data_IF_289116678959
#
_entry.id   IF_289116678959
#
_cell.length_a   1.000
_cell.length_b   1.000
_cell.length_c   1.000
_cell.angle_alpha   90.00
_cell.angle_beta   90.00
_cell.angle_gamma   90.00
#
_symmetry.space_group_name_H-M   'P 1'
#
loop_
_entity.id
_entity.type
_entity.pdbx_description
1 polymer ?
#
# COMPACT_ATOMS: atom_id res chain seq x y z
N UNK A 1 -18.30 -25.47 -20.99
CA UNK A 1 -18.34 -25.90 -19.25
C UNK A 1 -17.79 -24.39 -18.77
N UNK A 2 -18.98 -23.64 -18.19
CA UNK A 2 -18.34 -22.64 -16.92
C UNK A 2 -18.69 -23.03 -15.87
N UNK A 3 -17.22 -23.43 -15.30
CA UNK A 3 -17.47 -24.01 -14.14
C UNK A 3 -17.22 -23.54 -12.81
N UNK A 4 -18.19 -23.15 -12.01
CA UNK A 4 -17.95 -22.51 -10.60
C UNK A 4 -18.00 -21.31 -10.22
N UNK A 5 -18.83 -20.83 -10.00
CA UNK A 5 -18.95 -19.23 -9.47
C UNK A 5 -17.97 -18.91 -8.59
N UNK A 6 -16.96 -18.27 -9.51
CA UNK A 6 -16.02 -17.37 -8.78
C UNK A 6 -16.57 -16.32 -7.68
N UNK A 7 -17.16 -16.45 -6.27
CA UNK A 7 -17.80 -15.12 -6.03
C UNK A 7 -16.85 -13.89 -5.83
N UNK A 8 -17.28 -12.70 -5.59
CA UNK A 8 -16.40 -11.62 -5.42
C UNK A 8 -15.14 -12.21 -4.09
N UNK A 9 -15.71 -12.74 -3.07
CA UNK A 9 -14.94 -13.02 -1.90
C UNK A 9 -13.78 -13.72 -2.45
N UNK A 10 -14.39 -14.48 -3.21
CA UNK A 10 -12.88 -15.71 -3.41
C UNK A 10 -11.84 -14.78 -4.07
N UNK A 11 -12.46 -13.45 -5.60
CA UNK A 11 -11.17 -13.40 -6.03
C UNK A 11 -10.61 -12.03 -5.44
N UNK A 12 -11.31 -11.49 -4.52
CA UNK A 12 -10.78 -10.25 -3.77
C UNK A 12 -9.87 -10.63 -2.72
N UNK A 13 -9.97 -11.81 -1.80
CA UNK A 13 -9.31 -12.22 -0.45
C UNK A 13 -9.44 -13.39 -0.44
N UNK A 14 -9.54 -14.80 -1.00
CA UNK A 14 -10.06 -15.95 -0.79
C UNK A 14 -9.06 -16.63 -1.72
N UNK A 15 -8.64 -16.37 -2.56
CA UNK A 15 -7.72 -16.68 -4.00
C UNK A 15 -6.50 -16.96 -3.23
N UNK A 16 -5.74 -18.24 -3.68
CA UNK A 16 -4.78 -18.43 -2.90
C UNK A 16 -3.42 -17.43 -3.65
N UNK A 17 -3.38 -16.67 -4.87
CA UNK A 17 -2.55 -15.75 -5.56
C UNK A 17 -2.79 -14.48 -4.36
N UNK A 18 -4.01 -14.26 -4.11
CA UNK A 18 -4.53 -12.85 -3.11
C UNK A 18 -3.56 -12.92 -1.99
N UNK A 19 -3.70 -13.82 -1.36
CA UNK A 19 -3.46 -14.16 0.22
C UNK A 19 -2.09 -13.58 0.51
N UNK A 20 -1.08 -13.94 -0.26
CA UNK A 20 0.13 -13.10 -0.12
C UNK A 20 0.59 -12.06 -0.35
N UNK A 21 -0.69 -11.26 -1.14
CA UNK A 21 -0.49 -10.16 -1.22
C UNK A 21 -1.04 -9.20 -0.04
N UNK A 22 -2.34 -9.93 0.31
CA UNK A 22 -2.70 -9.60 1.78
C UNK A 22 -2.26 -9.48 2.80
N UNK A 23 -1.31 -11.00 3.40
CA UNK A 23 -0.28 -11.23 4.31
C UNK A 23 0.32 -10.04 4.31
N UNK A 24 0.94 -9.66 3.19
CA UNK A 24 2.53 -8.76 2.90
C UNK A 24 1.47 -6.98 3.17
N UNK A 25 0.73 -6.77 3.02
CA UNK A 25 -0.29 -5.37 3.45
C UNK A 25 -0.57 -6.11 4.82
N UNK A 26 -0.96 -6.46 5.12
CA UNK A 26 -1.50 -7.05 7.01
C UNK A 26 -0.29 -6.41 7.78
N UNK A 27 1.06 -7.14 7.28
CA UNK A 27 2.22 -7.12 7.76
C UNK A 27 2.65 -5.72 7.89
N UNK A 28 2.48 -5.03 6.99
CA UNK A 28 3.08 -3.67 6.80
C UNK A 28 2.20 -2.64 7.30
N UNK A 29 1.32 -2.77 7.45
CA UNK A 29 -0.17 -1.83 7.89
C UNK A 29 0.18 -2.18 9.60
N UNK A 30 0.22 -3.20 9.95
CA UNK A 30 0.61 -3.50 11.99
C UNK A 30 1.82 -2.80 12.11
N UNK A 31 2.77 -2.86 11.15
CA UNK A 31 4.04 -2.42 11.16
C UNK A 31 3.57 -0.86 11.55
N UNK A 32 2.91 -0.16 9.98
CA UNK A 32 3.16 1.06 10.24
C UNK A 32 2.56 1.97 11.34
N UNK A 33 1.10 1.36 11.61
CA UNK A 33 0.28 1.98 13.16
C UNK A 33 0.62 1.27 14.08
N UNK A 34 1.94 0.23 14.23
CA UNK A 34 2.40 -0.05 15.74
C UNK A 34 1.26 -0.75 16.19
N UNK A 35 0.25 -1.24 15.88
CA UNK A 35 -0.27 -2.20 16.75
C UNK A 35 -0.96 -3.58 15.86
N UNK A 36 -0.94 -4.56 16.43
CA UNK A 36 -1.63 -5.58 15.95
C UNK A 36 -2.90 -5.95 15.05
N UNK A 37 -2.90 -5.73 13.73
CA UNK A 37 -3.32 -5.77 13.04
C UNK A 37 -3.76 -7.43 12.61
N UNK A 38 -5.22 -8.02 12.80
CA UNK A 38 -5.36 -9.02 11.53
C UNK A 38 -6.16 -8.59 10.76
N UNK A 39 -5.85 -8.66 9.65
CA UNK A 39 -7.50 -8.47 8.49
C UNK A 39 -7.84 -9.39 7.86
N UNK A 40 -9.48 -9.11 8.27
CA UNK A 40 -10.53 -9.95 8.24
C UNK A 40 -10.65 -9.49 6.81
N UNK A 41 -11.43 -10.28 6.31
CA UNK A 41 -12.33 -10.10 4.22
C UNK A 41 -12.93 -8.67 5.09
N UNK A 42 -13.66 -8.04 6.23
CA UNK A 42 -14.48 -7.19 6.76
C UNK A 42 -13.52 -6.16 6.52
N UNK A 43 -12.14 -6.57 7.56
CA UNK A 43 -11.74 -5.05 7.48
C UNK A 43 -11.03 -4.88 6.40
N UNK A 44 -10.52 -5.91 5.06
CA UNK A 44 -10.03 -5.29 4.03
C UNK A 44 -10.92 -4.75 2.95
N UNK A 45 -12.25 -5.48 2.86
CA UNK A 45 -12.73 -4.74 2.06
C UNK A 45 -13.50 -3.92 2.43
N UNK A 46 -13.75 -3.50 3.82
CA UNK A 46 -15.17 -1.70 4.45
C UNK A 46 -13.17 -0.96 4.44
N UNK A 47 -12.46 -1.30 5.36
CA UNK A 47 -11.24 -0.47 5.64
C UNK A 47 -11.61 0.25 7.23
N UNK A 48 -12.68 -0.49 7.74
CA UNK A 48 -12.77 -0.10 9.16
C UNK A 48 -12.75 -1.66 10.03
N UNK A 49 -12.21 -0.62 11.58
CA UNK A 49 -12.10 -1.39 12.59
C UNK A 49 -11.77 -0.38 13.53
N UNK A 50 -12.87 -0.93 14.86
CA UNK A 50 -12.96 0.14 16.32
C UNK A 50 -11.77 -0.31 17.32
N UNK A 51 -10.78 -1.17 16.59
CA UNK A 51 -9.50 -1.53 17.50
C UNK A 51 -8.38 -0.56 17.61
N UNK A 52 -8.53 0.57 16.45
CA UNK A 52 -7.70 1.56 16.39
C UNK A 52 -8.44 3.05 16.70
N UNK A 53 -7.44 3.79 16.61
CA UNK A 53 -7.67 5.70 16.90
C UNK A 53 -8.34 5.62 15.77
N UNK A 54 -9.02 7.41 15.59
CA UNK A 54 -9.71 7.92 14.33
C UNK A 54 -8.29 8.06 12.98
N UNK A 55 -7.10 8.70 13.79
CA UNK A 55 -6.15 8.57 12.68
C UNK A 55 -5.93 7.57 11.65
N UNK A 56 -5.47 6.32 12.60
CA UNK A 56 -5.16 5.07 12.44
C UNK A 56 -6.31 4.90 11.63
N UNK A 57 -7.07 4.76 11.81
CA UNK A 57 -8.19 4.42 11.10
C UNK A 57 -8.50 5.12 9.40
N UNK A 58 -8.38 6.55 9.64
CA UNK A 58 -8.27 6.98 8.10
C UNK A 58 -7.05 6.48 7.42
N UNK A 59 -5.90 6.68 8.17
CA UNK A 59 -5.15 6.03 7.28
C UNK A 59 -5.10 4.74 7.22
N UNK A 60 -5.60 3.75 7.82
CA UNK A 60 -5.84 1.96 7.44
C UNK A 60 -7.26 2.19 6.17
N UNK A 61 -8.10 2.80 6.42
CA UNK A 61 -9.03 3.21 5.41
C UNK A 61 -8.68 3.81 3.50
N UNK A 62 -7.32 4.25 4.06
CA UNK A 62 -7.09 4.73 2.40
C UNK A 62 -5.80 3.90 2.31
N UNK A 63 -5.06 3.14 3.02
CA UNK A 63 -4.18 2.33 2.17
C UNK A 63 -4.65 1.10 1.93
N UNK A 64 -6.22 0.78 2.46
CA UNK A 64 -6.64 -0.51 2.45
C UNK A 64 -7.53 -0.38 0.86
N UNK A 65 -7.87 1.29 0.65
CA UNK A 65 -8.64 1.66 -0.74
C UNK A 65 -8.10 1.45 -1.89
N UNK A 66 -6.47 1.45 -1.83
CA UNK A 66 -5.54 1.68 -2.74
C UNK A 66 -4.99 0.08 -2.85
N UNK A 67 -5.16 -0.80 -2.10
CA UNK A 67 -4.88 -1.84 -1.94
C UNK A 67 -5.70 -2.82 -2.24
N UNK A 68 -7.34 -2.75 -2.72
CA UNK A 68 -8.60 -2.81 -3.08
C UNK A 68 -8.73 -2.84 -4.40
N UNK A 69 -8.06 -1.24 -4.54
CA UNK A 69 -8.12 -0.75 -6.16
C UNK A 69 -7.11 -1.51 -6.92
N UNK A 70 -5.72 -2.01 -6.38
CA UNK A 70 -5.18 -3.11 -7.20
C UNK A 70 -5.39 -4.50 -7.54
N UNK A 71 -6.54 -5.06 -6.51
CA UNK A 71 -7.07 -6.44 -7.15
C UNK A 71 -8.25 -6.37 -7.64
N UNK A 72 -9.07 -5.27 -7.79
CA UNK A 72 -9.94 -4.84 -8.66
C UNK A 72 -9.31 -4.75 -9.94
N UNK A 73 -8.45 -3.56 -10.26
CA UNK A 73 -7.95 -3.27 -11.71
C UNK A 73 -7.07 -5.10 -12.24
N UNK A 74 -7.16 -6.02 -11.66
CA UNK A 74 -6.57 -7.32 -11.52
C UNK A 74 -6.88 -8.33 -11.93
N UNK A 75 -8.42 -7.65 -11.66
CA UNK A 75 -9.84 -8.78 -11.73
C UNK A 75 -9.91 -9.52 -13.22
N UNK A 76 -10.33 -10.94 -13.30
CA UNK A 76 -9.88 -11.26 -14.54
C UNK A 76 -8.68 -11.62 -15.54
N UNK A 77 -7.62 -10.89 -14.91
CA UNK A 77 -6.06 -11.31 -15.25
C UNK A 77 -5.59 -12.22 -14.82
N UNK A 78 -5.45 -13.19 -14.33
CA UNK A 78 -5.29 -14.01 -13.69
C UNK A 78 -3.90 -14.58 -12.72
N UNK A 79 -3.47 -13.03 -12.67
CA UNK A 79 -2.39 -12.64 -11.58
C UNK A 79 -2.39 -11.55 -10.71
N UNK A 80 -1.93 -12.38 -9.57
CA UNK A 80 -1.93 -11.30 -8.36
C UNK A 80 -1.26 -10.05 -8.32
N UNK A 81 -1.68 -8.73 -7.54
CA UNK A 81 -0.80 -7.84 -7.52
C UNK A 81 0.47 -8.00 -6.80
N UNK A 82 1.32 -6.98 -7.47
CA UNK A 82 2.50 -6.83 -6.98
C UNK A 82 2.57 -5.49 -5.56
N UNK A 83 2.68 -6.38 -4.34
CA UNK A 83 3.02 -5.35 -3.32
C UNK A 83 3.57 -4.59 -3.31
N UNK A 84 4.52 -4.26 -3.94
CA UNK A 84 5.71 -2.89 -4.38
C UNK A 84 4.53 -1.93 -4.99
N UNK A 85 3.85 -2.46 -6.23
CA UNK A 85 2.56 -1.48 -7.11
C UNK A 85 1.70 -0.40 -5.72
N UNK A 86 1.54 -1.54 -4.57
CA UNK A 86 0.69 -0.75 -3.33
C UNK A 86 1.66 -0.04 -2.70
N UNK A 87 2.83 -0.12 -2.49
CA UNK A 87 3.27 0.33 -1.49
C UNK A 87 3.79 1.50 -2.32
N UNK A 88 3.98 1.81 -3.25
CA UNK A 88 4.02 2.61 -4.44
C UNK A 88 3.11 3.73 -4.69
N UNK A 89 1.44 3.22 -4.32
CA UNK A 89 0.42 3.71 -4.86
C UNK A 89 0.20 5.16 -3.87
N UNK A 90 0.57 4.14 -2.37
CA UNK A 90 0.62 4.79 -0.97
C UNK A 90 1.28 5.66 -0.90
N UNK A 91 2.99 5.90 -1.10
CA UNK A 91 4.00 6.97 -1.28
C UNK A 91 3.12 8.47 -2.33
N UNK A 92 3.25 7.71 -3.35
CA UNK A 92 2.40 8.58 -4.44
C UNK A 92 1.18 9.45 -3.67
N UNK A 93 -0.04 8.77 -3.51
CA UNK A 93 -0.95 9.51 -3.07
C UNK A 93 -0.70 9.93 -1.90
N UNK A 94 0.54 9.48 -0.96
CA UNK A 94 0.53 11.01 0.38
C UNK A 94 0.98 12.14 -1.02
N UNK A 95 1.98 11.53 -1.81
CA UNK A 95 2.78 13.17 -2.34
C UNK A 95 1.52 14.26 -2.88
N UNK A 96 0.14 13.35 -3.44
CA UNK A 96 -0.46 14.31 -3.82
C UNK A 96 -1.63 15.40 -3.05
N UNK A 97 -1.67 14.43 -1.90
CA UNK A 97 -3.12 14.83 -1.46
C UNK A 97 -2.22 15.92 -0.33
N UNK A 98 -0.68 16.20 -0.02
CA UNK A 98 0.23 16.91 0.35
C UNK A 98 0.06 18.03 -0.11
N UNK A 99 0.46 17.70 -1.57
CA UNK A 99 0.49 18.91 -2.61
C UNK A 99 -1.02 19.82 -2.42
N UNK A 100 -1.82 19.25 -2.78
CA UNK A 100 -3.48 19.36 -2.30
C UNK A 100 -3.59 20.41 -0.68
N UNK A 101 -3.48 19.89 0.17
CA UNK A 101 -3.45 19.95 1.23
C UNK A 101 -2.42 21.58 1.44
N UNK A 102 -1.49 21.61 0.94
CA UNK A 102 -0.80 22.74 0.80
C UNK A 102 -1.69 24.12 0.34
N UNK A 103 -2.92 23.96 -1.10
CA UNK A 103 -3.67 24.86 -1.55
C UNK A 103 -4.99 25.23 -0.22
N UNK A 104 -4.70 24.43 1.02
CA UNK A 104 -6.08 24.38 1.90
C UNK A 104 -5.51 24.95 2.99
N UNK A 105 -6.43 26.07 3.76
CA UNK A 105 -5.90 26.43 5.13
C UNK A 105 -5.35 26.14 5.96
N UNK A 106 -4.17 26.42 6.73
CA UNK A 106 -3.50 25.54 7.78
C UNK A 106 -4.02 25.06 8.97
N UNK A 107 -5.39 24.85 9.25
CA UNK A 107 -6.55 24.19 10.11
C UNK A 107 -6.87 23.21 9.61
N UNK A 108 -6.73 22.68 8.41
CA UNK A 108 -7.18 21.52 7.64
C UNK A 108 -6.29 20.85 6.96
N UNK A 109 -4.92 20.77 7.73
CA UNK A 109 -3.69 20.25 7.03
C UNK A 109 -3.75 18.50 7.38
N UNK A 110 -4.22 17.76 6.96
CA UNK A 110 -4.17 16.49 7.86
C UNK A 110 -2.89 15.62 7.71
N UNK A 111 -1.52 16.28 8.81
CA UNK A 111 -0.16 15.81 8.67
C UNK A 111 0.09 14.90 9.55
N UNK A 112 -0.90 15.05 10.22
CA UNK A 112 -0.56 13.56 11.38
C UNK A 112 -1.19 12.32 10.44
N UNK A 113 -2.05 12.20 9.56
CA UNK A 113 -2.19 11.35 9.06
C UNK A 113 -1.08 10.32 8.51
N UNK A 114 -0.12 10.53 8.00
CA UNK A 114 0.66 10.19 7.46
C UNK A 114 2.16 9.57 8.58
N UNK A 115 2.57 10.12 9.45
CA UNK A 115 3.38 9.80 10.41
C UNK A 115 3.28 8.57 10.22
N UNK A 116 2.46 7.70 10.58
CA UNK A 116 2.80 5.97 10.22
C UNK A 116 3.48 5.73 9.04
N UNK A 117 3.28 6.42 7.84
CA UNK A 117 3.80 5.89 6.65
C UNK A 117 5.79 6.63 6.54
N UNK A 118 5.74 7.52 7.41
CA UNK A 118 7.07 8.22 7.33
C UNK A 118 7.59 7.41 7.89
N UNK A 119 7.46 6.98 9.67
CA UNK A 119 8.18 6.39 10.65
C UNK A 119 8.32 4.72 9.72
N UNK A 120 7.56 4.59 9.25
CA UNK A 120 8.12 2.94 8.28
C UNK A 120 8.79 3.07 7.78
N UNK A 121 9.16 4.34 6.46
CA UNK A 121 9.99 4.58 5.59
C UNK A 121 11.31 4.86 6.00
N UNK A 122 11.23 5.27 7.04
CA UNK A 122 12.33 5.81 8.04
C UNK A 122 13.01 4.78 8.77
N UNK A 123 12.17 3.90 8.92
CA UNK A 123 12.99 2.36 9.57
C UNK A 123 13.15 1.65 8.60
N UNK A 124 13.11 1.76 7.62
CA UNK A 124 13.32 0.98 6.66
C UNK A 124 14.48 1.65 5.64
N UNK A 125 14.83 2.69 5.75
CA UNK A 125 15.70 3.48 5.32
C UNK A 125 17.24 3.82 6.46
N UNK A 126 16.58 3.37 7.24
CA UNK A 126 18.10 3.43 8.23
C UNK A 126 19.08 1.88 8.20
N UNK A 127 20.87 2.62 8.24
CA UNK A 127 21.80 2.09 7.56
C UNK A 127 21.26 0.44 7.73
N UNK A 128 21.64 -0.05 6.67
CA UNK A 128 22.10 -1.91 6.50
C UNK A 128 23.34 -1.30 7.53
N UNK A 129 23.74 -2.00 8.81
CA UNK A 129 24.74 -2.51 9.56
C UNK A 129 25.08 -4.23 8.76
N UNK A 130 25.52 -4.55 7.83
CA UNK A 130 25.89 -5.88 8.02
C UNK A 130 25.57 -6.84 7.11
N UNK A 131 25.81 -6.56 5.58
CA UNK A 131 26.52 -7.77 4.58
C UNK A 131 25.69 -8.33 3.74
N UNK A 132 24.82 -7.60 2.82
CA UNK A 132 24.22 -8.35 1.71
C UNK A 132 23.99 -6.56 1.02
N UNK A 133 24.68 -6.35 -0.08
CA UNK A 133 24.94 -5.74 -1.40
C UNK A 133 23.55 -5.93 -1.92
N UNK A 134 22.29 -5.03 -1.62
CA UNK A 134 21.11 -4.81 -2.45
C UNK A 134 20.85 -3.78 -2.56
N UNK A 135 20.63 -3.00 -4.18
CA UNK A 135 20.99 -1.84 -4.72
C UNK A 135 19.74 -0.90 -4.02
N UNK A 136 19.70 0.33 -3.64
CA UNK A 136 19.12 0.52 -2.97
C UNK A 136 17.82 1.05 -3.82
N UNK A 137 15.95 0.82 -3.38
CA UNK A 137 14.99 0.96 -4.26
C UNK A 137 14.64 2.25 -4.77
N UNK A 138 15.67 3.18 -4.12
CA UNK A 138 15.64 4.48 -4.64
C UNK A 138 16.66 5.11 -6.11
N UNK A 139 18.09 4.73 -5.45
CA UNK A 139 18.45 4.43 -6.95
C UNK A 139 18.28 3.51 -7.99
N UNK A 140 17.24 3.02 -8.23
CA UNK A 140 17.23 2.18 -8.96
C UNK A 140 15.76 2.83 -9.87
N UNK A 141 14.86 3.57 -8.88
CA UNK A 141 14.01 4.44 -9.80
C UNK A 141 14.54 5.89 -10.62
N UNK A 142 15.65 6.04 -10.01
CA UNK A 142 16.66 7.48 -10.24
C UNK A 142 16.65 7.24 -11.76
N UNK A 143 18.01 5.83 -11.97
CA UNK A 143 18.27 4.78 -13.04
C UNK A 143 17.34 5.00 -14.11
N UNK A 144 15.94 4.89 -13.58
CA UNK A 144 14.70 4.48 -14.89
C UNK A 144 14.51 5.43 -15.28
N UNK A 145 14.92 6.90 -15.33
CA UNK A 145 14.60 8.02 -16.21
C UNK A 145 15.36 8.45 -16.80
N UNK A 146 16.62 7.99 -17.02
CA UNK A 146 17.27 8.14 -18.49
C UNK A 146 17.52 7.51 -19.13
N UNK A 147 17.02 6.89 -19.61
CA UNK A 147 16.82 5.99 -20.68
C UNK A 147 15.83 5.95 -21.64
N UNK A 148 15.26 7.00 -21.93
CA UNK A 148 14.36 7.42 -23.26
C UNK A 148 14.38 8.85 -23.60
N UNK A 149 15.18 8.67 -24.90
CA UNK A 149 16.00 9.59 -25.10
C UNK A 149 16.88 9.46 -26.28
N UNK A 150 16.11 9.32 -27.25
CA UNK A 150 17.23 8.99 -28.85
C UNK A 150 17.33 7.47 -29.68
N UNK A 151 16.37 7.74 -31.23
CA UNK A 151 16.82 6.11 -31.30
C UNK A 151 15.74 6.23 -32.31
N UNK A 152 16.17 7.03 -33.60
CA UNK A 152 15.05 6.89 -35.29
C UNK A 152 14.10 6.79 -35.20
#
# INVERSE_FOLDING_TARGET
MWGGGADFLHLAWSCPGELEYWRRVEGSLSAMIAAPLTLTPLIALLGYTEEIGPVQRRYLGFALLLAKRRVACRWGRGRAPKFKNWLSDLVCGKMQLEAYAELLPPTSRPRDIWAPLDTYLLGRLDPIDNGVSAGSPLEEWAAGREGTGDGR
#
